data_IF_340143198922
#
_entry.id   IF_340143198922
#
_cell.length_a   1.000
_cell.length_b   1.000
_cell.length_c   1.000
_cell.angle_alpha   90.00
_cell.angle_beta   90.00
_cell.angle_gamma   90.00
#
_symmetry.space_group_name_H-M   'P 1'
#
loop_
_entity.id
_entity.type
_entity.pdbx_description
1 polymer ?
#
# COMPACT_ATOMS: atom_id res chain seq x y z
N UNK A 1 21.00 -49.11 10.01
CA UNK A 1 20.11 -49.35 11.19
C UNK A 1 20.54 -48.12 12.37
N UNK A 2 19.44 -46.87 11.98
CA UNK A 2 18.38 -46.93 12.21
C UNK A 2 18.24 -46.78 13.62
N UNK A 3 18.44 -45.66 14.55
CA UNK A 3 17.41 -45.43 15.72
C UNK A 3 16.89 -43.80 15.17
N UNK A 4 15.50 -44.07 14.79
CA UNK A 4 14.99 -42.55 14.54
C UNK A 4 14.65 -41.73 15.51
N UNK A 5 14.76 -40.17 15.58
CA UNK A 5 14.50 -39.16 16.41
C UNK A 5 12.92 -39.39 16.41
N UNK A 6 12.41 -39.86 16.42
CA UNK A 6 10.82 -40.06 16.75
C UNK A 6 10.33 -40.53 17.92
N UNK A 7 11.66 -40.97 19.05
CA UNK A 7 10.71 -41.81 20.24
C UNK A 7 10.92 -40.23 21.27
N UNK A 8 11.66 -39.41 21.19
CA UNK A 8 12.09 -38.59 22.13
C UNK A 8 10.62 -37.25 22.42
N UNK A 9 10.33 -37.16 22.05
CA UNK A 9 9.29 -36.22 21.52
C UNK A 9 7.51 -36.62 22.47
N UNK A 10 8.03 -37.59 23.17
CA UNK A 10 6.86 -37.97 24.04
C UNK A 10 7.17 -38.07 25.19
N UNK A 11 7.45 -36.81 26.33
CA UNK A 11 6.99 -36.98 27.85
C UNK A 11 7.19 -35.15 28.05
N UNK A 12 6.76 -34.40 27.91
CA UNK A 12 7.14 -33.44 28.55
C UNK A 12 5.51 -32.71 29.28
N UNK A 13 4.90 -32.97 29.83
CA UNK A 13 3.34 -32.44 30.52
C UNK A 13 4.08 -30.81 31.01
N UNK A 14 2.96 -29.89 30.92
CA UNK A 14 3.49 -28.44 30.86
C UNK A 14 2.33 -28.32 32.06
N UNK A 15 2.59 -27.25 33.59
CA UNK A 15 2.15 -27.41 34.38
C UNK A 15 0.94 -26.52 34.02
N UNK A 16 0.20 -26.91 35.28
CA UNK A 16 -1.29 -26.09 34.88
C UNK A 16 -1.31 -24.54 35.87
N UNK A 17 -1.01 -23.87 35.30
CA UNK A 17 -1.36 -22.09 35.72
C UNK A 17 -2.09 -21.32 35.10
N UNK A 18 -2.98 -22.08 34.00
CA UNK A 18 -3.87 -21.53 32.86
C UNK A 18 -5.51 -21.55 33.56
N UNK A 19 -5.69 -22.24 34.75
CA UNK A 19 -7.28 -22.33 35.44
C UNK A 19 -7.72 -20.97 36.66
N UNK A 20 -6.25 -20.83 37.22
CA UNK A 20 -6.70 -19.85 38.13
C UNK A 20 -7.66 -18.29 37.89
N UNK A 21 -6.22 -17.91 36.49
CA UNK A 21 -6.80 -16.49 35.60
C UNK A 21 -7.96 -16.37 35.25
N UNK A 22 -8.62 -17.44 34.85
CA UNK A 22 -9.93 -17.30 33.89
C UNK A 22 -11.35 -17.48 35.06
N UNK A 23 -10.65 -18.13 36.36
CA UNK A 23 -11.85 -17.72 37.45
C UNK A 23 -12.16 -16.05 38.11
N UNK A 24 -10.98 -15.61 37.83
CA UNK A 24 -10.81 -14.38 38.23
C UNK A 24 -11.77 -13.46 37.64
N UNK A 25 -11.07 -13.29 35.98
CA UNK A 25 -12.05 -12.19 35.09
C UNK A 25 -13.64 -12.54 34.99
N UNK A 26 -13.88 -13.68 35.15
CA UNK A 26 -15.34 -14.72 34.81
C UNK A 26 -16.00 -13.50 36.07
N UNK A 27 -15.76 -13.44 37.08
CA UNK A 27 -16.27 -12.76 38.31
C UNK A 27 -16.55 -11.09 37.79
N UNK A 28 -15.50 -10.36 37.16
CA UNK A 28 -16.03 -9.43 36.76
C UNK A 28 -16.89 -8.47 35.96
N UNK A 29 -17.06 -9.42 35.03
CA UNK A 29 -17.35 -9.38 33.64
C UNK A 29 -19.10 -9.12 33.62
N UNK A 30 -19.98 -10.27 34.86
CA UNK A 30 -21.67 -10.27 34.86
C UNK A 30 -22.39 -9.59 35.90
N UNK A 31 -21.70 -8.24 36.80
CA UNK A 31 -22.19 -7.13 37.46
C UNK A 31 -22.87 -6.23 36.73
N UNK A 32 -23.70 -6.45 35.75
CA UNK A 32 -24.30 -5.31 34.78
C UNK A 32 -24.23 -3.78 35.69
N UNK A 33 -24.65 -3.98 36.19
CA UNK A 33 -25.29 -2.64 38.05
C UNK A 33 -23.29 -1.47 37.98
N UNK A 34 -22.12 -2.65 38.25
CA UNK A 34 -21.02 -2.10 38.19
C UNK A 34 -20.63 -1.20 36.76
N UNK A 35 -20.35 -1.80 35.99
CA UNK A 35 -20.09 -1.44 34.44
C UNK A 35 -21.45 -0.31 34.15
N UNK A 36 -22.36 0.07 34.66
CA UNK A 36 -22.93 1.26 34.63
C UNK A 36 -22.58 2.43 35.57
N UNK A 37 -22.60 1.69 36.48
CA UNK A 37 -22.10 2.91 37.66
C UNK A 37 -20.64 3.55 37.36
N UNK A 38 -20.32 2.79 36.42
CA UNK A 38 -18.50 3.44 35.99
C UNK A 38 -18.77 4.09 34.98
N UNK A 39 -19.54 3.72 33.64
CA UNK A 39 -19.80 4.94 33.14
C UNK A 39 -20.50 6.12 33.67
N UNK A 40 -21.17 5.60 34.06
CA UNK A 40 -22.20 7.33 35.06
C UNK A 40 -21.22 8.30 35.40
N UNK A 41 -20.18 7.76 36.24
CA UNK A 41 -19.07 8.14 37.20
C UNK A 41 -18.52 9.27 35.74
N UNK A 42 -17.79 8.37 34.47
CA UNK A 42 -17.00 8.53 33.74
C UNK A 42 -17.34 9.97 32.96
N UNK A 43 -19.32 9.79 32.14
CA UNK A 43 -19.92 10.72 31.94
C UNK A 43 -20.29 12.02 32.93
N UNK A 44 -20.40 11.84 34.30
CA UNK A 44 -20.55 13.08 34.79
C UNK A 44 -19.16 13.88 35.29
N UNK A 45 -17.97 13.22 35.01
CA UNK A 45 -16.57 14.20 35.17
C UNK A 45 -16.03 14.74 33.82
N UNK A 46 -16.97 13.98 32.73
CA UNK A 46 -16.31 14.92 31.67
C UNK A 46 -17.63 15.99 31.68
N UNK A 47 -18.57 15.70 31.62
CA UNK A 47 -19.52 16.59 31.91
C UNK A 47 -19.26 18.21 33.29
N UNK A 48 -18.89 17.66 34.17
CA UNK A 48 -18.04 18.52 35.32
C UNK A 48 -16.85 19.12 34.50
N UNK A 49 -16.00 18.40 33.93
CA UNK A 49 -14.63 18.84 33.41
C UNK A 49 -15.22 20.40 32.12
N UNK A 50 -16.10 19.98 31.52
CA UNK A 50 -16.42 21.02 30.26
C UNK A 50 -17.55 21.89 31.12
N UNK A 51 -18.28 22.14 31.99
CA UNK A 51 -18.66 22.49 32.81
C UNK A 51 -17.96 23.35 33.35
N UNK A 52 -17.20 23.03 34.27
CA UNK A 52 -15.86 23.94 34.87
C UNK A 52 -14.84 25.04 33.89
N UNK A 53 -14.13 24.03 32.75
CA UNK A 53 -13.76 24.93 31.88
C UNK A 53 -14.70 26.12 31.07
N UNK A 54 -16.22 26.20 31.35
CA UNK A 54 -16.69 27.10 30.47
C UNK A 54 -17.37 28.28 31.62
N UNK A 55 -17.09 27.56 33.03
CA UNK A 55 -17.37 28.83 33.75
C UNK A 55 -15.78 29.40 34.37
N UNK A 56 -14.66 28.88 34.24
CA UNK A 56 -13.31 29.26 34.35
C UNK A 56 -12.79 29.95 32.79
N UNK A 57 -13.41 30.05 31.98
CA UNK A 57 -12.66 30.92 30.66
C UNK A 57 -11.61 30.93 30.23
N UNK A 58 -11.27 28.91 30.39
CA UNK A 58 -9.82 28.73 29.78
C UNK A 58 -10.15 27.85 28.79
N UNK A 59 -10.69 28.38 27.67
CA UNK A 59 -10.38 27.96 26.45
C UNK A 59 -9.75 29.17 25.25
N UNK A 60 -8.40 28.64 24.63
CA UNK A 60 -7.85 28.93 24.36
C UNK A 60 -8.41 29.38 23.23
N UNK A 61 -8.55 30.58 22.44
CA UNK A 61 -9.38 30.89 20.81
C UNK A 61 -8.37 30.40 19.63
N UNK A 62 -9.14 29.25 18.91
CA UNK A 62 -8.29 28.59 17.84
C UNK A 62 -9.01 29.69 16.63
N UNK A 63 -9.05 30.75 16.84
CA UNK A 63 -9.31 31.62 15.70
C UNK A 63 -8.28 32.77 15.46
N UNK A 64 -7.70 32.43 14.30
CA UNK A 64 -7.02 33.16 13.78
C UNK A 64 -7.49 34.31 13.29
N UNK A 65 -7.65 35.93 13.32
CA UNK A 65 -8.36 36.67 12.76
C UNK A 65 -7.84 36.91 11.20
N UNK A 66 -9.07 36.76 10.76
CA UNK A 66 -9.23 37.13 9.11
C UNK A 66 -7.98 38.63 8.49
N UNK A 67 -7.26 38.27 8.07
CA UNK A 67 -6.15 39.86 7.21
C UNK A 67 -6.52 39.38 5.81
N UNK A 68 -7.61 40.28 5.18
CA UNK A 68 -7.69 40.46 3.86
C UNK A 68 -6.53 40.19 2.94
N UNK A 69 -5.77 39.74 1.95
CA UNK A 69 -4.67 39.83 1.76
C UNK A 69 -5.28 39.33 -0.34
N UNK A 70 -4.94 41.19 -0.38
CA UNK A 70 -4.85 41.55 -2.20
C UNK A 70 -4.10 40.06 -2.96
N UNK A 71 -4.32 40.05 -4.30
CA UNK A 71 -3.43 39.28 -4.98
C UNK A 71 -2.47 39.83 -5.74
N UNK A 72 -1.22 39.87 -5.57
CA UNK A 72 -0.25 40.27 -5.93
C UNK A 72 1.27 40.17 -5.38
N UNK A 73 1.55 38.70 -5.75
CA UNK A 73 3.19 38.73 -5.45
C UNK A 73 3.41 36.77 -5.86
N UNK A 74 4.14 36.73 -7.31
CA UNK A 74 4.90 35.24 -6.86
C UNK A 74 5.39 34.70 -5.93
N UNK A 75 4.74 33.54 -5.24
CA UNK A 75 5.70 33.30 -4.35
C UNK A 75 7.27 32.66 -4.84
N UNK A 76 7.91 32.64 -4.07
CA UNK A 76 9.22 32.33 -4.41
C UNK A 76 9.45 30.80 -4.82
N UNK A 77 10.15 30.46 -5.84
CA UNK A 77 10.55 29.29 -5.84
C UNK A 77 10.68 28.37 -4.85
N UNK A 78 9.85 27.49 -4.08
CA UNK A 78 10.22 26.34 -3.23
C UNK A 78 11.35 25.38 -3.82
N UNK A 79 12.40 25.24 -3.47
CA UNK A 79 13.50 23.95 -3.68
C UNK A 79 12.07 22.87 -4.52
N UNK A 80 12.14 22.60 -5.63
CA UNK A 80 11.46 22.02 -6.23
C UNK A 80 11.61 20.28 -5.65
N UNK A 81 10.68 19.98 -5.49
CA UNK A 81 10.97 18.42 -4.40
C UNK A 81 11.53 17.38 -5.61
N UNK A 82 11.38 16.06 -4.46
CA UNK A 82 12.05 15.11 -5.66
C UNK A 82 10.66 14.96 -6.62
N UNK A 83 11.84 15.35 -7.90
CA UNK A 83 10.58 14.89 -9.07
C UNK A 83 10.14 13.54 -9.56
N UNK A 84 10.95 12.47 -8.74
CA UNK A 84 10.24 11.36 -8.59
C UNK A 84 9.72 10.46 -7.04
N UNK A 85 9.19 9.55 -6.89
CA UNK A 85 8.60 8.78 -5.98
C UNK A 85 8.22 7.29 -6.44
N UNK A 86 8.70 6.38 -5.61
CA UNK A 86 7.99 4.92 -5.47
C UNK A 86 7.21 4.78 -4.42
N UNK A 87 6.35 4.69 -4.41
CA UNK A 87 5.06 4.19 -3.63
C UNK A 87 4.66 3.05 -3.33
N UNK A 88 4.13 2.33 -2.01
CA UNK A 88 3.22 1.07 -1.78
C UNK A 88 2.36 1.35 -0.94
N UNK A 89 1.27 0.64 -0.67
CA UNK A 89 0.00 0.56 0.05
C UNK A 89 0.67 -0.79 1.28
N UNK A 90 0.88 -0.20 2.58
CA UNK A 90 0.65 -1.23 3.56
C UNK A 90 -0.15 -1.26 4.39
N UNK A 91 -1.30 -2.37 3.57
CA UNK A 91 -2.56 -2.40 5.15
C UNK A 91 -2.33 -3.11 6.51
N UNK A 92 -3.23 -3.21 7.14
CA UNK A 92 -3.32 -3.77 8.57
C UNK A 92 -3.26 -5.34 8.40
N UNK A 93 -2.89 -6.31 9.08
CA UNK A 93 -2.76 -7.43 9.22
C UNK A 93 -4.02 -8.04 9.33
N UNK A 94 -4.64 -8.86 8.68
CA UNK A 94 -5.83 -9.02 8.14
C UNK A 94 -5.97 -10.84 8.72
N UNK A 95 -4.98 -11.63 9.11
CA UNK A 95 -5.01 -13.12 9.58
C UNK A 95 -6.43 -12.85 10.90
N UNK A 96 -6.82 -13.81 11.45
CA UNK A 96 -7.70 -13.85 12.53
C UNK A 96 -6.92 -13.77 13.63
N UNK A 97 -7.66 -13.03 14.85
CA UNK A 97 -6.52 -12.76 16.11
C UNK A 97 -5.38 -12.87 16.13
N UNK A 98 -4.44 -12.01 14.88
CA UNK A 98 -3.33 -11.82 14.94
C UNK A 98 -3.33 -10.19 16.09
N UNK A 99 -1.88 -10.41 16.95
CA UNK A 99 -1.76 -9.03 17.08
C UNK A 99 -1.01 -8.40 16.05
N UNK A 100 -1.50 -7.55 15.73
CA UNK A 100 -1.30 -6.03 14.87
C UNK A 100 0.12 -5.40 14.78
N UNK A 101 0.90 -5.75 16.42
CA UNK A 101 1.47 -5.29 16.86
C UNK A 101 2.92 -6.38 16.04
N UNK A 102 3.03 -7.49 16.28
CA UNK A 102 3.38 -8.84 15.40
C UNK A 102 4.13 -9.07 14.25
N UNK A 103 5.19 -8.10 13.68
CA UNK A 103 6.14 -8.08 12.67
C UNK A 103 6.36 -9.73 11.78
N UNK A 104 6.48 -10.43 12.86
CA UNK A 104 7.36 -11.86 12.52
C UNK A 104 6.28 -12.72 11.53
N UNK A 105 4.72 -12.66 11.87
CA UNK A 105 3.87 -13.05 11.11
C UNK A 105 3.15 -12.54 10.17
N UNK A 106 3.61 -10.94 9.76
CA UNK A 106 3.19 -9.80 8.84
C UNK A 106 3.91 -10.32 7.90
N UNK A 107 3.55 -11.19 7.01
CA UNK A 107 4.57 -11.25 5.22
C UNK A 107 4.32 -10.22 4.64
N UNK A 108 3.04 -9.16 4.53
CA UNK A 108 3.10 -7.96 3.87
C UNK A 108 4.09 -6.90 4.75
N UNK A 109 3.81 -6.87 5.56
CA UNK A 109 4.77 -6.06 6.34
C UNK A 109 6.34 -6.19 6.26
N UNK A 110 6.70 -7.88 6.23
CA UNK A 110 8.19 -8.38 6.22
C UNK A 110 8.22 -8.14 4.54
N UNK A 111 7.70 -7.55 3.51
CA UNK A 111 7.91 -7.63 2.53
C UNK A 111 8.03 -6.11 1.83
N UNK A 112 7.13 -5.48 2.17
CA UNK A 112 7.32 -4.06 2.37
C UNK A 112 8.74 -3.42 2.72
N UNK A 113 9.05 -4.06 4.05
CA UNK A 113 10.49 -3.70 4.24
C UNK A 113 11.56 -4.37 3.22
N UNK A 114 11.22 -5.49 3.04
CA UNK A 114 12.23 -6.22 1.46
C UNK A 114 12.34 -5.32 0.55
N UNK A 115 11.15 -4.70 -0.01
CA UNK A 115 11.19 -3.76 -0.93
C UNK A 115 11.53 -2.42 -0.57
N UNK A 116 11.66 -1.48 0.33
CA UNK A 116 12.39 -0.84 0.80
C UNK A 116 13.85 -1.02 0.92
N UNK A 117 14.59 -2.01 1.41
CA UNK A 117 15.36 -2.14 1.30
C UNK A 117 16.21 -2.24 -0.08
N UNK A 118 15.49 -3.08 -0.84
CA UNK A 118 15.91 -3.34 -2.58
C UNK A 118 15.55 -1.87 -2.89
N UNK A 119 15.00 -1.30 -2.94
CA UNK A 119 14.91 0.11 -3.70
C UNK A 119 16.22 1.02 -3.05
N UNK A 120 16.17 1.10 -1.71
CA UNK A 120 17.11 2.09 -0.54
C UNK A 120 18.83 1.60 -0.99
N UNK A 121 18.95 0.23 -0.53
CA UNK A 121 20.24 -0.26 0.17
C UNK A 121 20.54 -1.25 -0.54
N UNK A 122 20.13 -2.10 -1.07
CA UNK A 122 20.74 -3.61 -1.71
C UNK A 122 21.37 -3.38 -2.83
N UNK A 123 22.97 -3.75 -3.43
CA UNK A 123 23.64 -3.74 -3.73
C UNK A 123 23.60 -3.92 -5.16
N UNK A 124 22.66 -4.67 -5.28
CA UNK A 124 21.97 -5.72 -6.87
C UNK A 124 20.55 -4.54 -7.44
N UNK A 125 20.28 -4.40 -6.42
CA UNK A 125 18.51 -3.84 -6.98
C UNK A 125 18.48 -2.25 -6.13
N UNK A 126 19.50 -1.61 -5.77
CA UNK A 126 19.43 -0.07 -5.50
C UNK A 126 18.84 0.98 -6.92
N UNK A 127 17.86 2.19 -6.42
CA UNK A 127 17.80 2.89 -7.22
C UNK A 127 18.68 3.98 -7.21
N UNK A 128 19.35 4.23 -8.62
CA UNK A 128 20.65 5.14 -8.27
C UNK A 128 20.58 6.23 -7.55
N UNK A 129 19.40 7.37 -7.67
CA UNK A 129 19.16 8.41 -7.26
C UNK A 129 18.58 8.27 -6.06
N UNK A 130 19.25 8.60 -4.18
CA UNK A 130 18.76 8.78 -3.58
C UNK A 130 18.12 9.44 -3.18
N UNK A 131 17.58 10.36 -3.34
CA UNK A 131 16.68 11.25 -3.40
C UNK A 131 15.30 11.40 -3.48
N UNK A 132 15.11 9.86 -4.16
CA UNK A 132 13.82 9.37 -4.51
C UNK A 132 13.42 8.66 -3.40
N UNK A 133 12.26 9.14 -3.03
CA UNK A 133 11.58 8.17 -1.60
C UNK A 133 10.38 7.47 -1.51
N UNK A 134 10.71 6.65 -1.08
CA UNK A 134 9.79 5.31 -1.12
C UNK A 134 8.36 5.78 0.40
N UNK A 135 7.81 6.07 -0.47
CA UNK A 135 6.11 6.38 0.10
C UNK A 135 5.91 5.35 0.46
N UNK A 136 5.64 4.87 2.02
CA UNK A 136 4.81 3.73 2.27
C UNK A 136 3.52 4.63 2.48
N UNK A 137 2.41 4.53 2.07
CA UNK A 137 1.21 4.66 2.14
C UNK A 137 0.37 3.85 3.39
N UNK A 138 -0.14 4.39 4.51
CA UNK A 138 -0.25 3.54 5.50
C UNK A 138 -1.67 4.17 6.00
N UNK A 139 -2.81 3.44 5.75
CA UNK A 139 -3.81 3.74 6.23
C UNK A 139 -4.30 3.52 8.22
N UNK A 140 -5.05 4.39 8.95
CA UNK A 140 -4.93 4.17 10.12
C UNK A 140 -4.81 3.21 10.58
N UNK A 141 -5.39 2.03 10.30
CA UNK A 141 -5.28 0.39 11.30
C UNK A 141 -3.67 0.08 11.39
N UNK A 142 -3.26 0.45 10.55
CA UNK A 142 -1.74 0.17 10.67
C UNK A 142 -1.41 0.36 11.83
N UNK A 143 -0.33 -0.42 12.32
CA UNK A 143 0.56 -0.46 13.66
C UNK A 143 1.61 0.79 13.79
N UNK A 144 1.42 1.24 14.81
CA UNK A 144 2.72 2.44 15.06
C UNK A 144 4.10 1.75 15.07
N UNK A 145 4.43 0.77 15.92
CA UNK A 145 5.14 0.21 15.61
C UNK A 145 6.40 -0.28 14.17
N UNK A 146 4.91 -0.85 12.91
CA UNK A 146 5.61 -0.75 12.00
C UNK A 146 6.19 0.03 11.19
N UNK A 147 5.17 1.50 11.39
CA UNK A 147 5.77 2.72 10.96
C UNK A 147 6.76 2.96 11.40
N UNK A 148 7.06 2.78 12.35
CA UNK A 148 8.11 3.63 13.11
C UNK A 148 9.45 2.74 12.84
N UNK A 149 9.30 1.10 12.35
CA UNK A 149 10.04 0.60 12.06
C UNK A 149 10.83 1.00 10.13
N UNK A 150 9.60 0.84 9.37
CA UNK A 150 10.02 1.41 8.01
C UNK A 150 10.74 2.66 7.86
N UNK A 151 10.02 4.03 9.02
CA UNK A 151 10.58 5.35 9.02
C UNK A 151 12.31 5.30 9.33
N UNK A 152 12.41 4.44 10.70
CA UNK A 152 13.84 3.91 10.89
C UNK A 152 15.03 3.65 9.89
N UNK A 153 14.26 2.54 9.36
CA UNK A 153 14.91 1.79 7.75
C UNK A 153 14.57 2.87 6.50
N UNK A 154 14.68 4.12 6.85
CA UNK A 154 14.38 5.02 5.61
C UNK A 154 13.72 5.18 4.85
N UNK A 155 12.65 4.58 4.68
CA UNK A 155 10.96 4.75 4.37
C UNK A 155 10.22 6.27 4.61
N UNK A 156 9.35 6.72 3.61
CA UNK A 156 8.45 7.73 4.12
C UNK A 156 7.31 7.25 4.03
N UNK A 157 7.39 7.50 5.61
CA UNK A 157 5.25 7.19 5.90
C UNK A 157 4.67 8.04 5.80
N UNK A 158 3.69 7.69 4.74
CA UNK A 158 2.13 8.53 4.33
C UNK A 158 1.53 8.13 4.95
N UNK A 159 0.89 8.71 6.23
CA UNK A 159 -0.56 8.44 6.93
C UNK A 159 -1.53 8.84 5.48
N UNK A 160 -2.69 8.05 5.80
CA UNK A 160 -3.74 8.31 4.66
C UNK A 160 -4.93 8.01 5.24
N UNK A 161 -6.13 8.58 4.62
CA UNK A 161 -7.59 8.26 5.29
C UNK A 161 -7.62 6.94 3.93
N UNK A 162 -8.66 5.79 4.82
CA UNK A 162 -9.23 5.05 4.04
C UNK A 162 -10.29 5.48 3.05
N UNK A 163 -10.60 5.02 1.93
CA UNK A 163 -11.31 5.42 1.06
C UNK A 163 -12.37 3.91 0.91
N UNK A 164 -13.60 4.35 1.13
CA UNK A 164 -14.55 3.68 0.59
C UNK A 164 -15.86 3.81 0.48
N UNK A 165 -16.79 3.62 -0.40
CA UNK A 165 -17.84 3.69 -0.58
C UNK A 165 -19.26 2.82 -0.06
N UNK A 166 -20.12 3.39 0.53
CA UNK A 166 -20.88 2.13 1.27
C UNK A 166 -22.02 1.17 0.43
N UNK A 167 -21.95 1.08 -0.93
CA UNK A 167 -22.04 0.39 -1.76
C UNK A 167 -20.74 -0.71 -2.23
N UNK A 168 -19.85 -0.02 -2.24
CA UNK A 168 -18.61 -0.76 -2.65
C UNK A 168 -18.72 -2.13 -1.04
N UNK A 169 -18.41 -3.33 -1.95
CA UNK A 169 -18.21 -4.87 -1.29
C UNK A 169 -17.12 -5.28 -1.96
N UNK A 170 -16.15 -5.16 -0.44
CA UNK A 170 -15.32 -5.91 -0.79
C UNK A 170 -14.92 -7.32 -0.82
N UNK A 171 -14.52 -8.20 -2.13
CA UNK A 171 -14.26 -9.45 -2.10
C UNK A 171 -13.55 -10.57 -1.43
N UNK A 172 -12.09 -9.56 -0.81
CA UNK A 172 -11.41 -10.17 -0.09
C UNK A 172 -11.03 -9.47 1.03
N UNK A 173 -11.14 -9.77 2.27
CA UNK A 173 -10.59 -8.81 3.51
C UNK A 173 -9.24 -8.08 3.22
N UNK A 174 -8.12 -8.35 2.53
CA UNK A 174 -7.18 -7.69 2.41
C UNK A 174 -7.17 -6.90 0.97
N UNK A 175 -8.67 -6.88 0.60
CA UNK A 175 -8.45 -5.67 -0.37
C UNK A 175 -9.37 -4.64 0.01
N UNK A 176 -9.23 -4.61 1.56
CA UNK A 176 -10.44 -2.98 1.80
C UNK A 176 -9.78 -1.62 1.31
N UNK A 177 -8.38 -1.80 1.71
CA UNK A 177 -7.43 -0.47 0.98
C UNK A 177 -7.24 -0.23 -0.01
N UNK A 178 -7.99 -1.15 -0.73
CA UNK A 178 -7.09 -0.91 -2.24
C UNK A 178 -7.53 0.09 -3.21
N UNK A 179 -8.62 0.70 -2.83
CA UNK A 179 -8.73 2.22 -3.29
C UNK A 179 -8.05 3.57 -2.60
N UNK A 180 -7.51 3.19 -1.36
CA UNK A 180 -6.65 4.01 -0.85
C UNK A 180 -5.01 4.36 -1.66
N UNK A 181 -4.67 3.63 -2.68
CA UNK A 181 -4.21 3.76 -4.18
C UNK A 181 -4.62 5.24 -4.33
N UNK A 182 -5.86 5.37 -5.17
CA UNK A 182 -6.08 6.42 -5.50
C UNK A 182 -5.68 7.73 -5.23
N UNK A 183 -5.40 8.43 -3.66
CA UNK A 183 -4.99 9.38 -3.65
C UNK A 183 -3.34 9.36 -3.92
N UNK A 184 -2.36 8.98 -4.53
CA UNK A 184 -1.31 8.74 -4.91
C UNK A 184 -1.42 9.83 -6.26
N UNK A 185 -2.82 10.18 -6.67
CA UNK A 185 -2.95 11.05 -7.85
C UNK A 185 -2.84 12.26 -7.34
N UNK A 186 -3.53 12.48 -6.05
CA UNK A 186 -3.58 13.86 -5.65
C UNK A 186 -1.95 14.85 -4.57
N UNK A 187 -0.92 13.56 -4.78
CA UNK A 187 0.45 13.68 -4.33
C UNK A 187 0.98 14.68 -5.79
N UNK A 188 0.27 15.81 -6.10
CA UNK A 188 1.03 17.36 -7.14
C UNK A 188 2.37 17.92 -6.72
N UNK A 189 3.44 17.32 -5.29
CA UNK A 189 4.31 17.78 -5.46
C UNK A 189 5.48 16.61 -6.29
N UNK A 190 4.86 15.60 -6.38
CA UNK A 190 6.13 14.07 -7.54
C UNK A 190 5.51 14.84 -8.82
N UNK A 191 6.51 14.97 -9.68
CA UNK A 191 6.23 14.82 -11.07
C UNK A 191 5.65 12.71 -11.46
N UNK A 192 6.25 12.72 -10.66
CA UNK A 192 6.44 11.14 -11.44
C UNK A 192 6.24 10.28 -9.96
N UNK A 193 5.28 9.15 -10.21
CA UNK A 193 5.27 8.42 -9.07
C UNK A 193 5.28 7.01 -9.81
N UNK A 194 5.94 5.79 -9.06
CA UNK A 194 5.81 4.52 -9.81
C UNK A 194 4.96 3.64 -8.67
N UNK A 195 3.71 3.15 -8.72
CA UNK A 195 3.70 2.08 -7.67
C UNK A 195 3.89 0.73 -7.64
N UNK A 196 4.15 0.36 -6.56
CA UNK A 196 4.45 -1.72 -6.74
C UNK A 196 3.30 -1.40 -5.59
N UNK A 197 2.88 -2.94 -5.57
CA UNK A 197 2.32 -3.73 -4.55
C UNK A 197 3.30 -4.15 -3.40
N UNK A 198 2.92 -4.49 -2.37
CA UNK A 198 3.88 -4.56 -1.48
C UNK A 198 4.47 -6.46 -1.58
N UNK A 199 3.91 -7.26 -2.26
CA UNK A 199 3.84 -8.07 -3.07
C UNK A 199 4.94 -8.00 -4.43
N UNK A 200 5.52 -7.43 -4.33
CA UNK A 200 6.14 -7.04 -6.22
C UNK A 200 7.82 -7.01 -5.04
N UNK A 201 8.77 -7.66 -6.27
CA UNK A 201 10.07 -8.43 -5.25
C UNK A 201 10.79 -8.00 -6.78
N UNK A 202 11.83 -7.14 -6.35
CA UNK A 202 12.67 -6.17 -7.09
C UNK A 202 14.06 -7.70 -7.62
N UNK A 203 14.36 -8.05 -8.99
CA UNK A 203 15.20 -8.63 -9.65
C UNK A 203 16.25 -8.47 -9.88
N UNK A 204 15.98 -6.70 -10.38
CA UNK A 204 17.06 -6.11 -10.51
C UNK A 204 16.85 -4.35 -10.09
N UNK A 205 17.47 -3.83 -10.71
CA UNK A 205 17.23 -2.07 -10.51
C UNK A 205 16.54 -1.28 -11.46
N UNK A 206 15.45 -0.47 -11.01
CA UNK A 206 14.33 0.01 -11.61
C UNK A 206 15.22 1.59 -12.26
N UNK A 207 16.56 1.36 -12.47
CA UNK A 207 17.12 2.62 -13.26
C UNK A 207 16.57 2.59 -14.06
N UNK A 208 15.78 3.69 -15.38
CA UNK A 208 15.53 3.59 -16.49
C UNK A 208 13.68 3.52 -16.38
N UNK A 209 13.38 3.72 -15.59
CA UNK A 209 11.83 3.68 -14.92
C UNK A 209 10.71 4.65 -15.85
N UNK A 210 11.44 5.52 -15.14
CA UNK A 210 10.75 6.95 -15.40
C UNK A 210 10.95 7.78 -17.27
N UNK A 211 11.99 7.42 -17.27
CA UNK A 211 12.68 6.97 -18.95
C UNK A 211 11.68 6.38 -20.29
N UNK A 212 10.94 5.72 -19.51
CA UNK A 212 10.21 4.97 -20.38
C UNK A 212 8.88 5.84 -21.39
N UNK A 213 9.30 5.12 -22.50
CA UNK A 213 8.02 6.29 -23.71
C UNK A 213 6.47 6.28 -23.00
N UNK A 214 6.37 5.21 -22.37
CA UNK A 214 5.04 5.01 -21.91
C UNK A 214 5.26 6.11 -20.50
N UNK A 215 5.82 6.28 -19.56
CA UNK A 215 5.29 7.21 -18.62
C UNK A 215 5.85 8.33 -19.04
N UNK A 216 6.11 9.02 -20.16
CA UNK A 216 6.13 10.58 -20.38
C UNK A 216 4.44 11.36 -20.49
N UNK A 217 4.48 12.39 -20.90
CA UNK A 217 3.12 12.97 -20.70
C UNK A 217 2.22 12.66 -21.91
N UNK A 218 0.93 12.37 -22.17
CA UNK A 218 0.14 11.98 -23.12
C UNK A 218 -0.94 12.92 -22.99
N UNK A 219 -1.44 13.33 -24.59
CA UNK A 219 -2.94 14.43 -24.62
C UNK A 219 -3.66 13.85 -24.76
N UNK A 220 -5.13 13.99 -23.71
CA UNK A 220 -5.97 13.69 -23.76
C UNK A 220 -6.68 13.74 -24.85
N UNK A 221 -7.50 12.78 -25.23
CA UNK A 221 -8.22 12.98 -26.62
C UNK A 221 -9.70 13.54 -26.45
N UNK A 222 -9.29 14.81 -26.86
CA UNK A 222 -10.90 15.85 -26.66
C UNK A 222 -11.73 15.10 -27.78
N UNK A 223 -11.85 14.51 -28.89
CA UNK A 223 -12.57 13.42 -29.90
C UNK A 223 -13.24 12.71 -29.05
N UNK A 224 -12.90 11.76 -27.95
CA UNK A 224 -13.46 10.94 -27.27
C UNK A 224 -13.91 11.63 -25.52
N UNK A 225 -13.64 12.11 -25.26
CA UNK A 225 -14.12 13.36 -24.13
C UNK A 225 -15.53 13.54 -24.33
N UNK A 226 -16.39 12.65 -23.34
CA UNK A 226 -17.78 13.19 -22.75
C UNK A 226 -17.68 14.51 -22.59
N UNK A 227 -19.17 14.73 -22.97
CA UNK A 227 -19.32 16.01 -22.99
C UNK A 227 -19.84 16.63 -21.04
N UNK A 228 -20.17 15.88 -20.39
CA UNK A 228 -20.01 16.00 -19.01
C UNK A 228 -19.04 15.98 -18.81
N UNK A 229 -17.74 15.88 -19.23
CA UNK A 229 -16.59 15.58 -18.95
C UNK A 229 -15.64 16.60 -19.49
N UNK A 230 -15.87 17.39 -20.06
CA UNK A 230 -15.17 18.82 -21.05
C UNK A 230 -15.10 19.59 -19.90
N UNK A 231 -13.91 20.06 -19.92
CA UNK A 231 -13.08 21.05 -18.47
C UNK A 231 -12.81 20.45 -17.46
N UNK A 232 -13.35 19.25 -16.95
CA UNK A 232 -13.09 18.24 -16.08
C UNK A 232 -11.82 17.53 -15.88
N UNK A 233 -10.97 17.31 -17.43
CA UNK A 233 -9.95 16.32 -17.63
C UNK A 233 -9.04 17.23 -17.73
N UNK A 234 -7.77 17.01 -17.50
CA UNK A 234 -6.55 17.83 -17.68
C UNK A 234 -6.12 17.89 -19.26
N UNK A 235 -5.50 18.31 -19.88
CA UNK A 235 -4.76 18.66 -21.11
C UNK A 235 -3.94 17.85 -21.76
N UNK A 236 -2.94 16.88 -20.53
CA UNK A 236 -1.90 15.93 -20.58
C UNK A 236 -2.12 15.10 -19.43
N UNK A 237 -1.74 13.96 -19.25
CA UNK A 237 -1.99 12.78 -18.32
C UNK A 237 -0.76 12.29 -18.98
N UNK A 238 -0.24 10.97 -17.48
CA UNK A 238 0.51 9.72 -17.50
C UNK A 238 0.15 9.00 -16.72
N UNK A 239 -0.39 7.53 -17.54
CA UNK A 239 -0.69 6.73 -16.77
C UNK A 239 -0.53 6.02 -18.00
N UNK A 240 0.69 4.40 -16.88
CA UNK A 240 1.50 3.92 -17.91
C UNK A 240 1.32 2.29 -17.01
N UNK A 241 1.32 1.08 -17.52
CA UNK A 241 1.59 -0.30 -17.16
C UNK A 241 1.84 -1.08 -17.73
N UNK A 242 1.82 -2.32 -16.68
CA UNK A 242 2.02 -3.23 -17.94
C UNK A 242 0.73 -3.87 -17.83
N UNK A 243 0.88 -5.17 -19.00
CA UNK A 243 -1.04 -5.83 -18.99
C UNK A 243 -0.63 -7.49 -17.78
N UNK A 244 -1.86 -6.90 -17.35
CA UNK A 244 -2.15 -8.03 -15.95
C UNK A 244 -2.11 -9.38 -17.06
N UNK A 245 -1.15 -10.11 -17.11
CA UNK A 245 -1.21 -12.02 -17.34
C UNK A 245 -2.10 -12.63 -16.65
N UNK A 246 -3.05 -12.27 -15.60
CA UNK A 246 -3.95 -13.18 -14.87
C UNK A 246 -3.48 -14.17 -14.51
N UNK A 247 -4.04 -15.37 -14.28
CA UNK A 247 -3.37 -16.93 -14.45
C UNK A 247 -3.28 -17.23 -15.88
N UNK A 248 -3.47 -16.42 -17.01
CA UNK A 248 -2.82 -17.10 -18.43
C UNK A 248 -1.42 -17.28 -18.55
N UNK A 249 -0.81 -18.36 -19.43
CA UNK A 249 0.44 -17.65 -19.58
C UNK A 249 0.84 -16.34 -20.01
N UNK A 250 1.62 -16.01 -19.71
CA UNK A 250 2.84 -14.31 -20.16
C UNK A 250 2.03 -14.43 -21.69
N UNK A 251 2.67 -15.46 -22.61
CA UNK A 251 2.49 -15.11 -24.09
C UNK A 251 1.33 -15.56 -24.18
N UNK A 252 -0.04 -15.28 -23.67
CA UNK A 252 -1.59 -15.57 -23.81
C UNK A 252 -2.03 -14.89 -22.89
N UNK A 253 -2.32 -13.43 -22.64
CA UNK A 253 -2.70 -12.88 -21.47
C UNK A 253 -4.61 -12.66 -21.75
N UNK A 254 -5.17 -12.97 -21.10
CA UNK A 254 -6.49 -12.77 -21.00
C UNK A 254 -6.86 -11.40 -21.86
N UNK A 255 -6.26 -10.57 -21.95
CA UNK A 255 -6.84 -9.19 -22.49
C UNK A 255 -5.31 -8.61 -22.89
N UNK A 256 -5.10 -8.20 -23.85
CA UNK A 256 -3.79 -6.95 -23.97
C UNK A 256 -4.42 -5.77 -23.67
N UNK A 257 -5.45 -5.50 -23.09
CA UNK A 257 -6.20 -3.98 -23.01
C UNK A 257 -6.40 -3.90 -21.36
N UNK A 258 -5.59 -4.76 -20.62
CA UNK A 258 -6.00 -4.77 -19.53
C UNK A 258 -4.53 -4.91 -18.10
N UNK A 259 -4.62 -3.71 -17.72
CA UNK A 259 -3.32 -3.12 -17.04
C UNK A 259 -3.66 -3.54 -15.68
N UNK A 260 -2.19 -3.92 -15.29
CA UNK A 260 -1.98 -4.52 -13.58
C UNK A 260 -1.73 -3.32 -12.83
N UNK A 261 -2.57 -3.40 -11.53
CA UNK A 261 -2.34 -2.45 -11.08
C UNK A 261 -2.08 -2.46 -9.13
N UNK A 262 -1.51 -3.67 -9.59
CA UNK A 262 -0.04 -3.68 -8.82
C UNK A 262 1.59 -2.95 -9.18
N UNK A 263 1.59 -2.61 -10.41
CA UNK A 263 2.80 -2.24 -11.18
C UNK A 263 2.15 -0.89 -11.97
N UNK A 264 2.48 -0.01 -11.34
CA UNK A 264 1.74 1.42 -12.47
C UNK A 264 2.84 2.69 -12.01
N UNK A 265 2.85 3.29 -13.36
CA UNK A 265 3.38 4.74 -12.90
C UNK A 265 2.70 6.03 -13.62
N UNK A 266 2.21 6.88 -12.52
CA UNK A 266 1.50 8.01 -13.02
C UNK A 266 1.82 9.24 -12.93
N UNK A 267 1.55 10.04 -13.20
CA UNK A 267 1.85 11.99 -12.97
C UNK A 267 0.70 12.53 -12.19
N UNK A 268 0.77 12.46 -10.55
CA UNK A 268 -0.48 12.82 -10.36
C UNK A 268 -0.86 14.34 -10.86
N UNK A 269 -2.16 14.35 -10.50
CA UNK A 269 -2.96 15.62 -11.20
C UNK A 269 -4.42 15.40 -9.86
N UNK A 270 -4.65 16.14 -9.54
CA UNK A 270 -5.96 16.90 -9.02
C UNK A 270 -6.97 16.27 -9.78
N UNK A 271 -6.81 16.56 -10.90
CA UNK A 271 -8.59 16.76 -11.63
C UNK A 271 -8.48 15.43 -11.69
N UNK A 272 -7.65 14.69 -12.16
CA UNK A 272 -7.78 13.49 -12.40
C UNK A 272 -8.31 12.19 -10.81
N UNK A 273 -7.50 12.87 -9.75
CA UNK A 273 -7.62 12.35 -8.26
C UNK A 273 -9.51 12.58 -8.77
N UNK A 274 -10.02 13.91 -8.74
CA UNK A 274 -11.68 14.26 -8.70
C UNK A 274 -12.08 13.55 -9.44
N UNK A 275 -11.62 13.17 -10.41
CA UNK A 275 -12.22 12.66 -11.91
C UNK A 275 -12.67 10.87 -10.95
N UNK A 276 -11.31 10.19 -10.51
CA UNK A 276 -11.54 8.87 -10.39
C UNK A 276 -12.29 9.10 -8.72
N UNK A 277 -12.55 9.70 -7.56
CA UNK A 277 -13.34 9.78 -6.71
C UNK A 277 -14.87 9.92 -7.33
N UNK A 278 -15.09 10.45 -8.68
CA UNK A 278 -16.62 11.02 -8.62
C UNK A 278 -16.72 9.30 -9.50
N UNK A 279 -15.95 8.30 -9.71
CA UNK A 279 -16.63 6.38 -9.86
C UNK A 279 -16.90 6.01 -8.32
N UNK A 280 -15.88 6.59 -7.40
CA UNK A 280 -16.05 5.93 -6.16
C UNK A 280 -17.60 5.80 -5.68
N UNK A 281 -17.85 7.33 -5.96
CA UNK A 281 -18.98 8.01 -4.87
C UNK A 281 -20.23 7.54 -5.93
N UNK A 282 -19.93 6.81 -7.04
CA UNK A 282 -21.11 6.36 -7.70
C UNK A 282 -21.83 5.14 -8.15
N UNK A 283 -22.62 4.77 -6.96
CA UNK A 283 -22.64 3.62 -7.00
C UNK A 283 -22.92 2.58 -8.81
N UNK A 284 -22.18 1.04 -8.46
CA UNK A 284 -21.93 0.14 -9.42
C UNK A 284 -21.59 0.82 -10.55
N UNK A 285 -20.84 1.90 -10.85
CA UNK A 285 -19.24 2.66 -11.76
C UNK A 285 -18.54 2.15 -12.63
N UNK A 286 -18.22 1.15 -11.82
CA UNK A 286 -17.12 0.05 -11.85
C UNK A 286 -17.43 -1.75 -11.29
N UNK A 287 -16.84 -2.26 -11.58
CA UNK A 287 -17.00 -3.78 -10.83
C UNK A 287 -15.92 -3.66 -9.86
N UNK A 288 -16.34 -4.20 -8.94
CA UNK A 288 -15.69 -4.30 -7.67
C UNK A 288 -14.80 -5.90 -7.62
N UNK A 289 -14.76 -6.81 -8.59
CA UNK A 289 -14.51 -7.75 -8.61
C UNK A 289 -12.46 -7.86 -8.62
N UNK A 290 -11.81 -6.73 -8.94
CA UNK A 290 -10.99 -6.50 -8.92
C UNK A 290 -10.03 -5.39 -8.52
N UNK A 291 -11.61 -4.59 -7.37
CA UNK A 291 -11.14 -3.10 -7.25
C UNK A 291 -10.90 -2.45 -7.82
N UNK A 292 -9.57 -1.32 -7.47
CA UNK A 292 -9.70 -0.14 -8.13
C UNK A 292 -8.24 -0.35 -9.34
N UNK A 293 -8.04 -2.07 -9.63
CA UNK A 293 -7.34 -2.44 -10.99
C UNK A 293 -8.85 -2.17 -12.33
N UNK A 294 -10.09 -2.78 -11.91
CA UNK A 294 -11.48 -2.46 -12.50
C UNK A 294 -11.48 -1.03 -12.83
N UNK A 295 -11.53 -0.09 -11.74
CA UNK A 295 -11.59 1.79 -11.65
C UNK A 295 -10.87 1.86 -12.73
N UNK A 296 -9.92 1.59 -12.32
CA UNK A 296 -8.51 2.31 -13.13
C UNK A 296 -8.66 1.42 -14.49
N UNK A 297 -8.81 0.38 -15.26
CA UNK A 297 -9.19 0.21 -16.64
C UNK A 297 -10.34 0.76 -17.33
N UNK A 298 -11.40 0.59 -16.45
CA UNK A 298 -13.02 1.41 -16.69
C UNK A 298 -12.20 2.58 -16.94
N UNK A 299 -12.09 3.89 -16.33
CA UNK A 299 -11.58 5.34 -16.73
C UNK A 299 -10.32 5.31 -17.79
N UNK A 300 -9.25 5.03 -17.92
CA UNK A 300 -8.57 4.85 -18.43
C UNK A 300 -8.06 3.70 -20.12
N UNK A 301 -9.29 3.03 -20.16
CA UNK A 301 -9.55 2.08 -21.08
C UNK A 301 -9.28 2.30 -22.61
N UNK A 302 -8.65 1.67 -23.43
CA UNK A 302 -8.27 2.11 -25.14
C UNK A 302 -8.91 2.95 -25.10
N UNK A 303 -10.60 2.29 -25.32
CA UNK A 303 -11.59 3.02 -25.96
C UNK A 303 -11.78 5.04 -25.51
N UNK A 304 -11.44 4.66 -24.14
CA UNK A 304 -11.60 6.38 -23.84
C UNK A 304 -10.81 7.27 -24.52
N UNK A 305 -11.12 8.91 -23.47
CA UNK A 305 -9.96 10.17 -24.05
C UNK A 305 -8.36 9.43 -23.45
N UNK A 306 -8.09 8.55 -22.12
CA UNK A 306 -6.88 8.72 -21.47
C UNK A 306 -6.81 7.50 -21.59
N UNK A 307 -6.73 6.33 -22.68
CA UNK A 307 -5.86 5.65 -22.56
C UNK A 307 -4.66 5.31 -21.60
N UNK A 308 -4.60 4.74 -20.86
CA UNK A 308 -3.09 3.87 -20.31
C UNK A 308 -1.89 3.16 -21.07
N UNK A 309 -1.26 3.42 -20.71
CA UNK A 309 0.29 3.13 -21.86
C UNK A 309 0.82 2.21 -21.18
N UNK A 310 0.88 0.99 -22.55
CA UNK A 310 2.02 -0.26 -21.73
C UNK A 310 3.36 0.04 -21.94
N UNK A 311 3.59 0.11 -21.13
CA UNK A 311 5.32 -0.42 -20.72
C UNK A 311 5.93 -1.39 -21.21
N UNK A 312 7.16 -1.88 -21.39
CA UNK A 312 7.94 -2.68 -21.32
C UNK A 312 7.64 -3.87 -20.51
N UNK A 313 7.08 -5.00 -21.05
CA UNK A 313 6.46 -6.17 -19.96
C UNK A 313 8.03 -6.46 -19.51
N UNK A 314 9.26 -6.34 -19.85
CA UNK A 314 10.37 -6.75 -18.73
C UNK A 314 10.06 -5.95 -17.27
N UNK A 315 9.32 -4.66 -17.50
CA UNK A 315 9.34 -4.11 -16.01
C UNK A 315 8.83 -4.80 -14.79
N UNK A 316 7.60 -5.68 -14.97
CA UNK A 316 7.19 -6.69 -14.02
C UNK A 316 6.08 -7.96 -14.72
N UNK A 317 6.12 -9.01 -13.96
CA UNK A 317 5.32 -9.77 -14.55
C UNK A 317 4.37 -10.48 -13.54
N UNK A 318 3.82 -10.77 -13.45
CA UNK A 318 2.41 -11.78 -12.38
C UNK A 318 2.97 -13.17 -13.43
N UNK A 319 2.83 -14.01 -11.99
CA UNK A 319 3.00 -15.28 -12.14
C UNK A 319 4.52 -15.92 -12.21
N UNK A 320 5.64 -15.30 -12.14
CA UNK A 320 6.83 -15.54 -12.32
C UNK A 320 7.78 -16.96 -12.22
N UNK A 321 8.24 -17.26 -13.32
CA UNK A 321 8.86 -18.54 -13.55
C UNK A 321 10.02 -17.94 -13.73
N UNK A 322 11.19 -19.18 -13.10
CA UNK A 322 12.99 -18.81 -12.99
C UNK A 322 13.52 -18.35 -14.41
N UNK A 323 12.61 -18.67 -15.35
CA UNK A 323 13.19 -17.84 -16.79
C UNK A 323 12.90 -16.72 -17.18
N UNK A 324 12.03 -15.53 -16.09
CA UNK A 324 11.81 -14.29 -16.36
C UNK A 324 12.94 -13.41 -15.48
N UNK A 325 13.48 -13.92 -14.73
CA UNK A 325 14.85 -13.84 -13.83
C UNK A 325 15.77 -13.95 -15.12
N UNK A 326 15.91 -15.16 -15.62
CA UNK A 326 17.13 -15.40 -16.48
C UNK A 326 16.93 -14.27 -17.83
N UNK A 327 15.58 -13.62 -18.41
CA UNK A 327 15.15 -12.80 -19.36
C UNK A 327 15.48 -11.63 -18.84
N UNK A 328 16.24 -10.98 -17.94
CA UNK A 328 15.77 -9.77 -17.27
C UNK A 328 14.73 -8.83 -16.95
N UNK A 329 13.58 -9.49 -16.51
CA UNK A 329 12.53 -9.14 -16.22
C UNK A 329 13.09 -8.50 -14.12
N UNK A 330 12.81 -7.22 -14.47
CA UNK A 330 13.45 -6.20 -13.35
C UNK A 330 12.40 -6.29 -11.58
N UNK A 331 11.34 -6.95 -12.28
CA UNK A 331 10.35 -7.35 -10.94
C UNK A 331 9.47 -8.06 -11.87
N UNK A 332 8.92 -8.96 -10.30
CA UNK A 332 8.31 -9.94 -10.39
C UNK A 332 7.37 -9.99 -9.24
N UNK A 333 5.85 -10.36 -9.72
CA UNK A 333 4.79 -9.79 -8.27
C UNK A 333 4.15 -10.76 -7.92
N UNK A 334 4.29 -11.64 -7.06
CA UNK A 334 3.74 -12.92 -6.05
C UNK A 334 4.23 -12.69 -4.80
N UNK A 335 2.80 -13.42 -3.99
CA UNK A 335 3.39 -13.75 -2.77
C UNK A 335 4.61 -14.69 -2.07
N UNK A 336 6.02 -14.32 -2.82
CA UNK A 336 6.97 -15.06 -2.61
C UNK A 336 7.04 -15.89 -1.22
N UNK A 337 6.51 -15.77 -0.52
CA UNK A 337 6.59 -16.13 1.24
C UNK A 337 6.06 -17.69 0.97
N UNK A 338 5.09 -18.04 0.23
CA UNK A 338 4.20 -18.92 0.00
C UNK A 338 4.49 -19.86 -1.08
N UNK A 339 3.91 -21.14 -0.64
CA UNK A 339 3.92 -21.80 -1.75
C UNK A 339 3.24 -22.39 -2.92
N UNK A 340 1.95 -22.06 -2.02
CA UNK A 340 0.66 -21.79 -2.77
C UNK A 340 -0.13 -20.29 -2.75
N UNK A 341 -0.24 -20.18 -4.33
CA UNK A 341 -0.26 -18.43 -4.46
C UNK A 341 -1.50 -18.75 -4.99
N UNK A 342 -2.60 -17.64 -5.05
CA UNK A 342 -3.53 -17.06 -6.29
C UNK A 342 -2.54 -15.77 -7.03
N UNK A 343 -2.42 -15.48 -8.48
CA UNK A 343 -3.42 -16.77 -9.25
C UNK A 343 -2.65 -18.04 -9.72
N UNK A 344 -1.26 -18.35 -9.05
CA UNK A 344 -0.43 -19.02 -9.53
C UNK A 344 0.59 -19.71 -8.15
N UNK A 345 0.51 -21.07 -8.09
CA UNK A 345 2.13 -21.65 -7.43
C UNK A 345 3.23 -20.98 -7.47
N UNK A 346 3.98 -20.74 -6.24
CA UNK A 346 5.72 -20.14 -6.37
C UNK A 346 6.07 -21.47 -6.78
N UNK A 347 7.41 -20.56 -7.85
CA UNK A 347 8.88 -21.69 -7.58
C UNK A 347 9.25 -21.97 -6.80
N UNK A 348 9.93 -22.93 -5.89
CA UNK A 348 10.88 -22.94 -4.73
C UNK A 348 12.42 -22.08 -4.86
N UNK A 349 12.55 -22.14 -6.14
CA UNK A 349 14.06 -21.48 -6.47
C UNK A 349 13.39 -20.22 -6.36
N UNK A 350 12.45 -19.22 -7.19
CA UNK A 350 11.88 -17.60 -6.95
C UNK A 350 11.72 -17.29 -5.76
N UNK A 351 10.75 -18.16 -4.89
CA UNK A 351 10.25 -18.21 -3.15
C UNK A 351 12.17 -18.23 -2.38
N UNK A 352 13.12 -19.03 -2.63
CA UNK A 352 14.23 -19.09 -1.86
C UNK A 352 14.73 -17.37 -2.04
N UNK A 353 14.49 -16.91 -3.11
CA UNK A 353 14.94 -15.51 -3.45
C UNK A 353 14.42 -14.08 -2.82
N UNK A 354 13.31 -14.12 -2.07
CA UNK A 354 12.88 -13.39 -1.18
C UNK A 354 13.31 -13.63 0.50
N UNK A 355 13.39 -15.28 0.57
CA UNK A 355 13.67 -15.65 1.73
C UNK A 355 15.15 -15.11 1.90
N UNK A 356 15.89 -15.16 0.99
CA UNK A 356 17.44 -15.10 0.74
C UNK A 356 17.65 -13.22 1.21
N UNK A 357 17.01 -12.47 0.28
CA UNK A 357 17.10 -10.95 1.03
C UNK A 357 16.78 -10.46 2.04
N UNK A 358 15.43 -10.85 2.11
CA UNK A 358 14.48 -11.44 4.00
C UNK A 358 15.91 -10.94 4.64
N UNK A 359 16.65 -12.03 4.83
CA UNK A 359 17.95 -12.53 5.93
C UNK A 359 19.48 -11.88 5.36
N UNK A 360 19.83 -11.15 4.07
CA UNK A 360 20.51 -10.35 4.03
C UNK A 360 19.77 -8.89 4.52
N UNK A 361 18.70 -8.11 4.45
CA UNK A 361 18.54 -7.39 5.07
C UNK A 361 18.57 -7.57 6.57
N UNK A 362 17.58 -8.62 7.48
CA UNK A 362 17.95 -8.68 8.59
C UNK A 362 19.36 -8.43 9.40
N UNK A 363 20.52 -9.17 8.46
CA UNK A 363 21.89 -8.72 8.66
C UNK A 363 22.29 -6.85 8.66
N UNK A 364 21.86 -6.63 7.50
CA UNK A 364 22.15 -4.77 7.42
C UNK A 364 21.65 -4.02 8.07
N UNK A 365 20.43 -4.19 8.66
CA UNK A 365 20.01 -3.46 9.96
C UNK A 365 20.36 -4.14 11.44
N UNK A 366 20.64 -5.21 11.65
CA UNK A 366 21.13 -5.68 12.62
C UNK A 366 22.85 -5.01 12.67
N UNK A 367 23.67 -4.92 11.35
CA UNK A 367 24.77 -4.89 11.31
C UNK A 367 25.23 -5.90 11.82
N UNK A 368 24.77 -7.02 11.61
CA UNK A 368 25.67 -8.75 11.63
C UNK A 368 26.26 -8.88 10.10
N UNK A 369 27.80 -8.78 10.18
CA UNK A 369 28.20 -9.13 8.82
C UNK A 369 28.17 -10.26 8.37
N UNK A 370 27.41 -10.37 6.90
CA UNK A 370 27.64 -11.49 6.25
C UNK A 370 28.81 -12.43 5.53
N UNK A 371 28.62 -13.67 6.53
CA UNK A 371 29.67 -14.68 5.93
C UNK A 371 30.05 -15.29 4.89
#
# INVERSE_FOLDING_TARGET
MSKSWLSEATNIQLPSAAQSTKQYISQWVHNKRFLRLVAATFTFLVVGLLYYNTLTGTVPALVPSSSIISPSAKAPFAPAGPKYAFATLLSPNYLENVDQTDIASDEYFLSTRVLNYQLRTSNHTKYADKNVPFLVMCPPNVAQNKRDILAAEGATIVPVPHIMADWIKVPLPTWVEMLDKLLLWSYTEYDRILYLDADVYLVESLNGIFEDAAAQDHEVSVEKTHENDIGKLPSQYTIAGVVDGGSGSREKPMSENYMNAGFFLIRPDQMLYEHLMAFVDRPDSFSVSMMEQNLINDVFGQGGPMPWKKMDPKWDTSCPEPEDVKNGYKTIHSKLWKVKASPCDIDPVIGRMWYKTLGHMESFYAQIPMR
#
